data_IF_805532205246
#
_entry.id   IF_805532205246
#
_cell.length_a   1.000
_cell.length_b   1.000
_cell.length_c   1.000
_cell.angle_alpha   90.00
_cell.angle_beta   90.00
_cell.angle_gamma   90.00
#
_symmetry.space_group_name_H-M   'P 1'
#
loop_
_entity.id
_entity.type
_entity.pdbx_description
1 polymer ?
#
# COMPACT_ATOMS: atom_id res chain seq x y z
N UNK A 1 -11.39 -8.13 30.62
CA UNK A 1 -11.35 -8.09 29.26
C UNK A 1 -11.92 -8.85 28.02
N UNK A 2 -11.79 -9.85 27.67
CA UNK A 2 -12.23 -10.48 26.75
C UNK A 2 -13.61 -10.64 26.79
N UNK A 3 -14.02 -10.92 27.56
CA UNK A 3 -15.88 -11.10 28.26
C UNK A 3 -16.22 -9.24 26.96
N UNK A 4 -15.86 -8.52 27.70
CA UNK A 4 -16.63 -6.94 27.93
C UNK A 4 -15.86 -6.37 26.43
N UNK A 5 -15.21 -7.16 25.11
CA UNK A 5 -14.58 -6.68 24.10
C UNK A 5 -15.91 -7.16 22.72
N UNK A 6 -16.38 -8.40 23.65
CA UNK A 6 -17.69 -9.48 23.01
C UNK A 6 -18.71 -8.87 23.72
N UNK A 7 -18.93 -8.08 24.67
CA UNK A 7 -20.77 -7.84 25.13
C UNK A 7 -21.08 -6.70 24.32
N UNK A 8 -22.76 -7.29 24.90
CA UNK A 8 -23.74 -6.70 23.85
C UNK A 8 -23.86 -5.02 24.11
N UNK A 9 -22.95 -4.45 25.00
CA UNK A 9 -22.94 -3.20 25.09
C UNK A 9 -21.88 -2.75 24.95
N UNK A 10 -22.02 -0.86 23.58
CA UNK A 10 -21.39 -0.91 22.87
C UNK A 10 -20.61 0.04 23.66
N UNK A 11 -20.86 0.74 24.65
CA UNK A 11 -20.15 1.99 25.70
C UNK A 11 -19.03 1.38 25.96
N UNK A 12 -19.04 0.18 26.97
CA UNK A 12 -18.27 -0.77 27.27
C UNK A 12 -17.34 -1.23 26.75
N UNK A 13 -17.75 -1.52 25.15
CA UNK A 13 -17.03 -1.97 24.27
C UNK A 13 -15.92 -1.46 24.00
N UNK A 14 -16.76 0.04 23.64
CA UNK A 14 -15.56 0.75 22.83
C UNK A 14 -14.57 1.76 23.70
N UNK A 15 -14.98 1.97 24.97
CA UNK A 15 -13.56 2.14 26.26
C UNK A 15 -13.12 0.85 26.44
N UNK A 16 -13.03 -0.42 26.23
CA UNK A 16 -11.92 -1.46 26.27
C UNK A 16 -11.57 -1.23 24.89
N UNK A 17 -11.72 -1.38 24.08
CA UNK A 17 -11.01 -0.81 22.42
C UNK A 17 -9.92 0.22 22.99
N UNK A 18 -10.67 1.15 23.21
CA UNK A 18 -10.10 2.56 23.26
C UNK A 18 -9.14 2.59 24.47
N UNK A 19 -8.85 1.53 25.55
CA UNK A 19 -7.84 1.79 26.93
C UNK A 19 -6.68 0.97 26.23
N UNK A 20 -6.82 -0.47 25.52
CA UNK A 20 -6.64 -0.99 24.49
C UNK A 20 -5.47 -0.46 23.76
N UNK A 21 -6.07 0.18 22.80
CA UNK A 21 -5.40 0.69 21.58
C UNK A 21 -4.74 2.11 21.99
N UNK A 22 -4.88 2.14 23.21
CA UNK A 22 -4.30 3.51 23.42
C UNK A 22 -3.13 3.14 24.03
N UNK A 23 -2.70 2.13 24.25
CA UNK A 23 -1.04 1.32 24.54
C UNK A 23 -0.35 1.19 23.23
N UNK A 24 -0.87 1.59 22.09
CA UNK A 24 -0.14 1.44 20.73
C UNK A 24 0.76 0.05 20.37
N UNK A 25 0.91 -0.74 21.82
CA UNK A 25 1.55 -1.96 21.88
C UNK A 25 1.14 -3.17 20.84
N UNK A 26 1.82 -4.11 20.30
CA UNK A 26 1.80 -5.20 19.85
C UNK A 26 1.03 -6.41 20.86
N UNK A 27 0.28 -6.95 21.32
CA UNK A 27 -0.09 -7.87 22.35
C UNK A 27 1.26 -9.25 22.29
N UNK A 28 1.50 -9.79 23.80
CA UNK A 28 2.10 -10.79 23.68
C UNK A 28 1.71 -11.74 22.62
N UNK A 29 2.34 -13.17 22.19
CA UNK A 29 1.85 -14.05 21.44
C UNK A 29 0.41 -14.90 21.96
N UNK A 30 0.15 -15.14 22.98
CA UNK A 30 -1.09 -15.87 23.67
C UNK A 30 -2.33 -14.90 23.65
N UNK A 31 -2.00 -13.36 24.33
CA UNK A 31 -3.25 -12.67 23.93
C UNK A 31 -3.57 -11.84 22.34
N UNK A 32 -2.73 -11.82 21.29
CA UNK A 32 -2.74 -11.44 20.09
C UNK A 32 -3.73 -12.83 19.70
N UNK A 33 -3.44 -13.93 19.83
CA UNK A 33 -4.53 -15.20 19.21
C UNK A 33 -5.62 -14.90 19.65
N UNK A 34 -5.95 -14.32 21.07
CA UNK A 34 -7.01 -14.47 21.83
C UNK A 34 -7.82 -13.33 21.30
N UNK A 35 -6.88 -11.63 20.64
CA UNK A 35 -8.07 -10.71 20.43
C UNK A 35 -7.90 -11.00 18.97
N UNK A 36 -6.89 -11.79 17.99
CA UNK A 36 -6.79 -11.89 16.89
C UNK A 36 -8.21 -11.90 15.81
N UNK A 37 -9.59 -12.66 16.31
CA UNK A 37 -10.59 -12.78 15.38
C UNK A 37 -11.30 -11.41 15.78
N UNK A 38 -11.52 -10.39 17.07
CA UNK A 38 -12.20 -9.01 17.03
C UNK A 38 -11.12 -7.81 16.81
N UNK A 39 -10.08 -8.28 16.52
CA UNK A 39 -9.08 -6.88 15.34
C UNK A 39 -9.68 -7.29 14.65
N UNK A 40 -9.59 -8.46 14.01
CA UNK A 40 -10.12 -8.52 12.15
C UNK A 40 -11.65 -7.75 12.04
N UNK A 41 -12.29 -8.35 12.85
CA UNK A 41 -14.07 -7.56 13.05
C UNK A 41 -13.97 -6.25 13.16
N UNK A 42 -13.12 -5.96 14.26
CA UNK A 42 -13.30 -4.16 14.17
C UNK A 42 -12.26 -3.35 12.95
N UNK A 43 -11.55 -4.51 12.48
CA UNK A 43 -11.22 -3.13 11.23
C UNK A 43 -12.04 -3.52 9.90
N UNK A 44 -13.45 -4.22 10.08
CA UNK A 44 -14.34 -4.22 8.96
C UNK A 44 -15.41 -3.32 9.64
N UNK A 45 -15.74 -3.61 10.94
CA UNK A 45 -16.76 -2.85 11.27
C UNK A 45 -16.16 -1.95 12.58
N UNK A 46 -15.49 -0.88 12.64
CA UNK A 46 -15.04 0.09 13.69
C UNK A 46 -16.40 0.46 14.23
N UNK A 47 -16.37 0.22 15.95
CA UNK A 47 -17.59 1.08 16.81
C UNK A 47 -17.59 2.52 16.49
N UNK A 48 -16.49 2.86 16.32
CA UNK A 48 -16.16 4.53 16.47
C UNK A 48 -14.76 5.16 15.56
N UNK A 49 -15.23 5.96 14.27
CA UNK A 49 -14.56 6.54 13.35
C UNK A 49 -12.93 7.31 14.05
N UNK A 50 -12.31 6.56 14.30
CA UNK A 50 -11.08 6.95 15.36
C UNK A 50 -9.48 7.12 14.46
N UNK A 51 -9.60 7.86 13.49
CA UNK A 51 -8.29 7.39 12.39
C UNK A 51 -7.06 6.81 13.13
N UNK A 52 -6.87 7.07 14.85
CA UNK A 52 -5.90 6.65 15.53
C UNK A 52 -5.69 5.27 15.51
N UNK A 53 -6.93 4.71 15.89
CA UNK A 53 -7.43 3.59 16.40
C UNK A 53 -7.35 2.20 14.76
N UNK A 54 -7.73 3.01 13.53
CA UNK A 54 -7.57 2.26 12.72
C UNK A 54 -5.79 2.49 11.89
N UNK A 55 -5.22 3.49 12.42
CA UNK A 55 -3.60 3.33 12.28
C UNK A 55 -3.46 1.80 13.25
N UNK A 56 -3.54 1.98 14.56
CA UNK A 56 -2.83 0.90 15.48
C UNK A 56 -3.38 -0.19 15.01
N UNK A 57 -4.51 -0.89 14.71
CA UNK A 57 -5.42 -1.95 14.28
C UNK A 57 -4.81 -2.17 13.24
N UNK A 58 -4.23 -1.44 12.65
CA UNK A 58 -3.88 -1.80 10.73
C UNK A 58 -2.28 -2.36 11.31
N UNK A 59 -1.58 -1.35 12.06
CA UNK A 59 -0.19 -2.02 12.32
C UNK A 59 -0.24 -3.21 13.03
N UNK A 60 -0.91 -3.47 14.09
CA UNK A 60 -1.06 -4.89 14.97
C UNK A 60 -1.54 -6.15 14.04
N UNK A 61 -2.39 -6.16 12.73
CA UNK A 61 -2.69 -7.10 12.05
C UNK A 61 -1.60 -7.06 10.61
N UNK A 62 -0.59 -5.95 10.44
CA UNK A 62 -0.17 -6.29 9.83
C UNK A 62 1.35 -6.96 10.27
N UNK A 63 1.73 -6.72 11.54
CA UNK A 63 2.82 -7.26 12.38
C UNK A 63 2.45 -8.62 12.47
N UNK A 64 1.07 -8.81 12.56
CA UNK A 64 0.62 -10.66 12.87
C UNK A 64 0.88 -11.22 11.51
N UNK A 65 0.38 -10.65 10.40
CA UNK A 65 0.83 -11.20 9.41
C UNK A 65 2.47 -11.31 8.81
N UNK A 66 2.50 -10.09 9.02
CA UNK A 66 4.07 -10.44 9.16
C UNK A 66 5.27 -11.05 10.05
N UNK A 67 4.51 -11.49 10.92
CA UNK A 67 5.65 -12.55 12.07
C UNK A 67 5.39 -14.03 11.37
N UNK A 68 6.38 -14.44 10.77
CA UNK A 68 6.53 -15.72 10.78
C UNK A 68 6.96 -16.54 12.06
N UNK A 69 6.63 -17.64 12.40
CA UNK A 69 7.31 -18.34 13.18
C UNK A 69 8.48 -19.23 12.63
N UNK A 70 9.51 -19.19 13.37
CA UNK A 70 10.81 -19.67 12.85
C UNK A 70 10.19 -21.42 12.69
N UNK A 71 9.88 -21.58 13.62
CA UNK A 71 9.89 -23.45 13.85
C UNK A 71 8.73 -24.04 12.75
N UNK A 72 7.39 -23.84 13.28
CA UNK A 72 6.13 -23.92 12.33
C UNK A 72 6.21 -23.42 11.00
N UNK A 73 6.64 -22.31 10.71
CA UNK A 73 6.39 -21.91 9.13
C UNK A 73 5.13 -21.00 9.38
N UNK A 74 4.55 -20.53 10.46
CA UNK A 74 3.00 -20.47 10.20
C UNK A 74 3.01 -18.64 11.12
N UNK A 75 2.24 -17.81 10.46
CA UNK A 75 1.92 -16.73 10.31
C UNK A 75 0.57 -16.82 11.71
N UNK A 76 0.87 -15.38 12.52
CA UNK A 76 -0.84 -15.08 13.29
C UNK A 76 -1.65 -14.96 12.41
N UNK A 77 -1.40 -14.14 11.70
CA UNK A 77 -2.70 -13.88 10.43
C UNK A 77 -1.75 -14.28 9.30
N UNK A 78 -2.68 -15.58 8.79
CA UNK A 78 -2.60 -16.38 7.74
C UNK A 78 -2.72 -15.40 5.91
N UNK A 79 -1.90 -15.63 4.83
CA UNK A 79 -2.22 -15.74 4.00
C UNK A 79 -3.77 -15.21 3.51
N UNK A 80 -4.41 -16.40 3.75
CA UNK A 80 -6.38 -16.01 3.65
C UNK A 80 -7.01 -15.55 4.74
N UNK A 81 -6.32 -14.95 5.48
CA UNK A 81 -6.83 -14.30 6.62
C UNK A 81 -7.32 -12.73 5.87
N UNK A 82 -5.63 -12.70 5.83
CA UNK A 82 -5.25 -11.35 5.32
C UNK A 82 -5.54 -10.76 4.06
N UNK A 83 -5.97 -11.53 2.96
CA UNK A 83 -6.68 -11.63 1.88
C UNK A 83 -8.41 -11.36 1.97
N UNK A 84 -8.89 -12.17 3.02
CA UNK A 84 -10.66 -11.81 3.19
C UNK A 84 -10.69 -10.71 3.99
N UNK A 85 -9.74 -10.17 5.02
CA UNK A 85 -10.11 -8.92 5.34
C UNK A 85 -9.40 -7.64 4.32
N UNK A 86 -8.87 -7.55 3.52
CA UNK A 86 -8.45 -6.76 2.53
C UNK A 86 -9.54 -6.27 1.69
N UNK A 87 -10.29 -7.58 1.02
CA UNK A 87 -12.15 -7.66 0.64
C UNK A 87 -13.31 -6.95 1.08
N UNK A 88 -12.74 -6.89 2.65
CA UNK A 88 -13.91 -6.23 3.14
C UNK A 88 -13.72 -5.32 3.99
N UNK A 89 -12.73 -4.45 4.29
CA UNK A 89 -12.59 -3.43 4.41
C UNK A 89 -12.67 -2.18 3.85
N UNK A 90 -12.65 -1.40 4.30
CA UNK A 90 -12.91 0.33 3.56
C UNK A 90 -11.50 0.65 2.53
N UNK A 91 -11.72 1.16 1.76
CA UNK A 91 -10.24 1.87 1.01
C UNK A 91 -9.30 2.78 2.21
N UNK A 92 -9.80 3.52 2.68
CA UNK A 92 -9.01 3.88 4.14
C UNK A 92 -7.49 2.80 4.47
N UNK A 93 -8.49 1.97 4.96
CA UNK A 93 -8.07 0.86 5.81
C UNK A 93 -7.14 0.12 4.92
N UNK A 94 -7.22 -0.08 3.53
CA UNK A 94 -6.35 -0.49 2.67
C UNK A 94 -5.11 -0.07 2.28
N UNK A 95 -5.22 1.52 2.06
CA UNK A 95 -4.47 2.64 1.94
C UNK A 95 -3.44 2.28 3.61
N UNK A 96 -3.80 2.62 4.85
CA UNK A 96 -3.17 2.04 5.97
C UNK A 96 -1.95 1.19 6.04
N UNK A 97 -2.50 -0.05 5.49
CA UNK A 97 -1.74 -1.31 5.61
C UNK A 97 -0.81 -0.97 4.70
N UNK A 98 -1.27 -0.79 3.13
CA UNK A 98 0.22 0.14 2.06
C UNK A 98 1.32 1.01 2.71
N UNK A 99 0.91 2.41 3.83
CA UNK A 99 1.61 3.22 4.16
C UNK A 99 2.56 2.48 5.16
N UNK A 100 2.06 1.81 6.14
CA UNK A 100 3.03 1.17 7.18
C UNK A 100 3.86 0.01 6.64
N UNK A 101 3.44 -1.04 5.70
CA UNK A 101 4.83 -1.80 4.75
C UNK A 101 5.50 -1.42 4.02
N UNK A 102 5.17 0.05 3.70
CA UNK A 102 5.83 0.91 2.46
C UNK A 102 7.34 1.40 3.76
N UNK A 103 6.76 1.82 5.28
CA UNK A 103 6.89 2.53 6.34
C UNK A 103 8.19 1.12 6.37
N UNK A 104 7.85 0.44 6.73
CA UNK A 104 8.15 -0.40 7.37
C UNK A 104 9.77 -1.02 6.42
N UNK A 105 9.16 -1.03 4.94
CA UNK A 105 10.47 -1.99 4.10
C UNK A 105 11.31 -0.62 4.24
N UNK A 106 11.18 0.84 4.61
CA UNK A 106 11.62 1.79 4.57
C UNK A 106 12.95 2.52 5.79
N UNK A 107 12.73 1.50 7.00
CA UNK A 107 13.51 1.70 8.30
C UNK A 107 14.79 1.61 8.14
N UNK A 108 15.87 1.85 8.85
CA UNK A 108 17.14 2.04 8.82
C UNK A 108 17.62 0.80 10.05
N UNK A 109 16.37 -0.25 10.47
CA UNK A 109 16.96 -1.45 11.12
C UNK A 109 16.99 -2.37 10.22
N UNK A 110 18.46 -3.05 10.01
CA UNK A 110 18.57 -3.88 8.83
C UNK A 110 17.81 -5.23 9.23
N UNK A 111 17.69 -5.43 10.02
CA UNK A 111 16.48 -6.85 10.60
C UNK A 111 15.28 -6.58 9.85
N UNK A 112 14.14 -5.38 10.18
CA UNK A 112 13.39 -5.09 10.21
C UNK A 112 13.10 -4.53 8.76
N UNK A 113 14.26 -3.80 8.16
CA UNK A 113 14.03 -2.83 6.73
C UNK A 113 14.23 -5.13 5.86
N UNK A 114 15.25 -5.72 5.96
CA UNK A 114 15.39 -7.08 5.35
C UNK A 114 14.52 -7.93 5.54
N UNK A 115 13.84 -7.80 6.39
CA UNK A 115 12.38 -8.86 6.77
C UNK A 115 10.91 -8.24 5.35
N UNK A 116 11.20 -6.51 5.79
CA UNK A 116 9.56 -6.43 5.09
C UNK A 116 9.90 -6.25 3.52
N UNK A 117 11.40 -6.34 2.98
CA UNK A 117 11.56 -6.08 1.70
C UNK A 117 11.36 -7.43 1.28
N UNK A 118 11.24 -8.45 1.65
CA UNK A 118 10.49 -9.63 1.23
C UNK A 118 8.92 -9.80 1.27
N UNK A 119 8.98 -9.62 2.17
CA UNK A 119 6.94 -9.29 2.47
C UNK A 119 6.36 -9.00 2.16
N UNK A 120 6.84 -7.85 1.61
CA UNK A 120 5.95 -6.71 0.73
C UNK A 120 5.69 -7.50 -0.53
N UNK A 121 6.86 -7.92 -1.20
CA UNK A 121 6.40 -9.21 -2.23
C UNK A 121 5.18 -9.79 -2.34
N UNK A 122 5.28 -10.54 -1.02
CA UNK A 122 4.54 -11.56 -0.51
C UNK A 122 3.05 -10.94 -0.48
N UNK A 123 2.84 -9.56 0.57
CA UNK A 123 1.81 -8.65 0.47
C UNK A 123 0.84 -8.32 -0.83
N UNK A 124 1.65 -8.07 -1.63
CA UNK A 124 1.24 -7.47 -3.10
C UNK A 124 0.68 -9.31 -3.89
N UNK A 125 1.06 -9.97 -3.74
CA UNK A 125 0.72 -11.60 -4.10
C UNK A 125 -0.50 -12.10 -3.62
N UNK A 126 -1.12 -11.24 -2.13
CA UNK A 126 -2.05 -11.61 -1.70
C UNK A 126 -3.00 -10.48 -2.07
N UNK A 127 -2.95 -9.42 -2.37
CA UNK A 127 -3.06 -8.70 -2.44
C UNK A 127 -4.97 -8.72 -3.56
N UNK A 128 -5.82 -8.16 -3.25
CA UNK A 128 -7.41 -8.29 -4.10
C UNK A 128 -6.98 -7.73 -5.03
N UNK A 129 -7.68 -8.63 -6.21
CA UNK A 129 -7.80 -8.16 -7.75
C UNK A 129 -8.98 -7.31 -7.88
N UNK A 130 -10.15 -7.80 -7.22
CA UNK A 130 -11.56 -7.33 -7.13
C UNK A 130 -11.56 -5.69 -7.68
N UNK A 131 -12.54 -5.29 -8.19
CA UNK A 131 -12.64 -3.87 -8.81
C UNK A 131 -13.21 -3.07 -7.71
N UNK A 132 -14.02 -3.76 -6.67
CA UNK A 132 -14.01 -3.11 -5.25
C UNK A 132 -13.28 -2.41 -4.02
N UNK A 133 -12.16 -3.21 -4.39
CA UNK A 133 -10.19 -3.38 -3.53
C UNK A 133 -9.81 -2.29 -4.97
N UNK A 134 -9.63 -1.82 -5.84
CA UNK A 134 -8.71 -1.07 -6.88
C UNK A 134 -9.62 0.41 -6.89
N UNK A 135 -9.18 1.02 -5.94
CA UNK A 135 -9.86 2.15 -5.79
C UNK A 135 -8.41 3.51 -6.31
N UNK A 136 -9.04 4.74 -6.53
CA UNK A 136 -8.07 5.52 -6.70
C UNK A 136 -6.53 5.88 -5.95
N UNK A 137 -7.53 6.02 -4.25
CA UNK A 137 -6.40 6.03 -3.32
C UNK A 137 -5.50 4.66 -3.19
N UNK A 138 -5.87 3.58 -3.08
CA UNK A 138 -5.56 2.18 -3.13
C UNK A 138 -4.36 2.20 -4.17
N UNK A 139 -4.61 2.52 -5.60
CA UNK A 139 -3.58 2.85 -6.36
C UNK A 139 -2.49 3.67 -6.46
N UNK A 140 -2.82 4.83 -6.35
CA UNK A 140 -1.78 5.69 -5.25
C UNK A 140 -0.77 5.61 -4.30
N UNK A 141 -1.47 4.95 -3.68
CA UNK A 141 -0.30 4.29 -2.48
C UNK A 141 -0.02 2.87 -3.46
N UNK A 142 -0.01 2.24 -3.66
CA UNK A 142 0.72 1.07 -4.96
C UNK A 142 1.67 1.61 -5.67
N UNK A 143 1.05 2.90 -6.57
CA UNK A 143 1.92 3.58 -7.34
C UNK A 143 3.39 4.05 -6.41
N UNK A 144 3.00 4.90 -5.27
CA UNK A 144 4.08 5.22 -4.66
C UNK A 144 5.36 3.95 -4.12
N UNK A 145 4.33 3.52 -3.62
CA UNK A 145 5.10 2.49 -3.11
C UNK A 145 5.99 1.74 -3.77
N UNK A 146 5.81 1.28 -5.41
CA UNK A 146 6.33 1.06 -6.79
C UNK A 146 7.72 1.46 -6.74
N UNK A 147 7.40 3.02 -6.94
CA UNK A 147 8.45 4.25 -6.98
C UNK A 147 9.42 4.44 -5.68
N UNK A 148 8.60 3.86 -4.68
CA UNK A 148 10.13 3.89 -3.61
C UNK A 148 10.98 2.43 -3.29
N UNK A 149 10.83 1.91 -4.22
CA UNK A 149 11.61 0.51 -3.72
C UNK A 149 12.47 0.29 -4.18
N UNK A 150 12.94 1.32 -4.87
CA UNK A 150 14.69 1.09 -4.88
C UNK A 150 15.06 -0.21 -6.33
N UNK A 151 15.78 -0.49 -6.21
CA UNK A 151 16.28 -1.59 -6.88
C UNK A 151 15.39 -2.66 -7.10
N UNK A 152 14.07 -2.81 -6.31
CA UNK A 152 13.21 -3.86 -6.02
C UNK A 152 12.04 -3.35 -7.23
N UNK A 153 11.85 -2.41 -7.69
CA UNK A 153 11.09 -1.52 -9.01
C UNK A 153 10.39 -2.40 -9.93
N UNK A 154 11.30 -3.41 -10.33
CA UNK A 154 10.62 -4.09 -11.44
C UNK A 154 9.97 -5.00 -11.15
N UNK A 155 10.08 -5.86 -10.06
CA UNK A 155 9.67 -6.90 -9.44
C UNK A 155 8.33 -6.09 -8.81
N UNK A 156 8.43 -5.03 -8.34
CA UNK A 156 7.24 -4.30 -7.14
C UNK A 156 6.15 -3.54 -8.31
N UNK A 157 6.81 -3.11 -9.40
CA UNK A 157 5.95 -2.68 -10.46
C UNK A 157 5.13 -4.08 -11.36
N UNK A 158 5.61 -5.21 -11.28
CA UNK A 158 5.24 -5.95 -12.19
C UNK A 158 4.08 -6.49 -11.62
N UNK A 159 3.95 -6.88 -9.70
CA UNK A 159 3.05 -7.17 -8.84
C UNK A 159 1.99 -6.05 -8.52
N UNK A 160 2.25 -4.82 -8.67
CA UNK A 160 1.30 -3.56 -8.60
C UNK A 160 0.19 -3.30 -9.97
N UNK A 161 1.12 -3.10 -11.43
CA UNK A 161 0.51 -3.36 -12.54
C UNK A 161 -1.03 -3.80 -12.48
N UNK A 162 -1.28 -4.63 -12.60
CA UNK A 162 -2.45 -5.42 -12.33
C UNK A 162 -4.36 -5.42 -10.74
N UNK A 163 -3.17 -4.62 -9.86
CA UNK A 163 -4.21 -4.02 -9.28
C UNK A 163 -4.57 -2.66 -8.96
N UNK A 164 -3.71 -1.86 -10.30
CA UNK A 164 -4.21 -0.24 -10.32
C UNK A 164 -5.45 0.09 -11.08
N UNK A 165 -5.94 0.83 -10.81
CA UNK A 165 -7.48 1.63 -11.32
C UNK A 165 -7.12 3.30 -12.04
N UNK A 166 -7.27 4.28 -12.86
CA UNK A 166 -6.82 5.39 -13.20
C UNK A 166 -6.84 6.23 -11.48
N UNK A 167 -6.40 7.08 -11.25
CA UNK A 167 -6.21 8.10 -10.15
C UNK A 167 -6.92 9.43 -10.22
N UNK A 168 -7.63 9.37 -9.67
CA UNK A 168 -8.40 10.65 -9.85
C UNK A 168 -7.32 12.17 -9.18
N UNK A 169 -7.99 12.96 -9.35
CA UNK A 169 -6.62 14.40 -8.93
C UNK A 169 -6.17 14.16 -6.95
N UNK A 170 -5.38 14.47 -6.51
CA UNK A 170 -4.54 14.87 -5.70
C UNK A 170 -3.68 13.72 -4.81
N UNK A 171 -3.84 12.63 -6.01
CA UNK A 171 -3.63 11.54 -4.79
C UNK A 171 -1.71 10.82 -5.12
N UNK A 172 -1.44 11.56 -6.64
CA UNK A 172 -0.51 10.88 -6.99
C UNK A 172 0.84 11.44 -6.73
N UNK A 173 1.77 11.19 -5.48
CA UNK A 173 3.04 11.93 -5.40
C UNK A 173 4.04 11.13 -6.37
N UNK A 174 4.41 11.65 -7.53
CA UNK A 174 6.00 11.47 -8.28
C UNK A 174 7.32 11.51 -7.19
N UNK A 175 8.18 10.56 -7.53
CA UNK A 175 9.81 11.07 -7.20
C UNK A 175 10.13 12.40 -8.30
N UNK A 176 10.41 13.38 -7.13
CA UNK A 176 10.65 14.42 -7.84
C UNK A 176 12.10 14.57 -9.11
N UNK A 177 12.41 14.78 -10.15
CA UNK A 177 13.44 14.48 -11.15
C UNK A 177 14.58 15.04 -10.23
N UNK A 178 15.04 15.62 -8.96
CA UNK A 178 15.95 16.86 -8.98
C UNK A 178 16.89 15.55 -7.79
N UNK A 179 15.85 14.79 -7.30
CA UNK A 179 17.24 13.72 -6.22
C UNK A 179 17.82 12.84 -7.18
N UNK A 180 19.21 12.93 -7.37
CA UNK A 180 19.78 12.30 -7.57
C UNK A 180 20.22 11.17 -6.26
N UNK A 181 20.25 9.89 -6.25
CA UNK A 181 21.05 9.15 -7.85
C UNK A 181 21.06 7.79 -7.96
N UNK A 182 19.41 7.63 -8.04
CA UNK A 182 18.88 6.28 -7.98
C UNK A 182 17.81 6.61 -8.69
N UNK A 183 17.89 7.43 -9.65
CA UNK A 183 16.71 7.81 -10.50
C UNK A 183 15.99 6.31 -11.38
N UNK A 184 14.69 5.68 -11.08
CA UNK A 184 14.21 4.85 -11.02
C UNK A 184 13.48 4.78 -12.45
N UNK A 185 13.39 5.59 -13.09
CA UNK A 185 13.25 6.43 -14.45
C UNK A 185 14.08 6.06 -15.28
N UNK A 186 15.78 6.13 -14.89
CA UNK A 186 16.49 6.46 -16.34
C UNK A 186 16.56 4.55 -16.22
N UNK A 187 16.82 4.22 -15.03
CA UNK A 187 16.80 2.35 -15.11
C UNK A 187 16.02 1.59 -15.59
N UNK A 188 14.71 2.00 -15.65
CA UNK A 188 13.19 1.12 -15.54
C UNK A 188 12.25 1.88 -16.69
N UNK A 189 12.64 2.59 -17.14
CA UNK A 189 12.08 3.61 -18.46
C UNK A 189 10.43 3.06 -18.86
N UNK A 190 10.54 1.89 -19.41
CA UNK A 190 9.44 0.86 -19.80
C UNK A 190 8.42 0.82 -18.68
N UNK A 191 9.02 0.15 -17.78
CA UNK A 191 8.12 -0.33 -16.38
C UNK A 191 7.52 1.24 -15.91
N UNK A 192 8.55 1.90 -16.12
CA UNK A 192 8.10 3.88 -14.77
C UNK A 192 6.79 4.11 -16.21
N UNK A 193 6.75 3.87 -17.45
CA UNK A 193 5.61 4.69 -18.19
C UNK A 193 4.56 3.64 -18.59
N UNK A 194 4.86 2.02 -18.03
CA UNK A 194 3.93 1.09 -17.75
C UNK A 194 2.60 2.00 -16.58
N UNK A 195 3.59 1.93 -15.51
CA UNK A 195 2.91 2.78 -14.17
C UNK A 195 1.87 4.02 -14.62
N UNK A 196 3.02 4.90 -15.07
CA UNK A 196 2.47 6.21 -15.48
C UNK A 196 1.24 6.15 -16.55
N UNK A 197 1.36 5.39 -17.49
CA UNK A 197 0.19 4.77 -18.12
C UNK A 197 -1.23 4.40 -18.07
N UNK A 198 -1.13 3.70 -16.83
CA UNK A 198 -2.43 3.08 -16.38
C UNK A 198 -2.66 3.83 -14.73
N UNK A 199 -1.97 4.53 -14.57
CA UNK A 199 -2.67 5.46 -13.37
C UNK A 199 -3.08 6.72 -13.70
N UNK A 200 -2.29 7.34 -14.92
CA UNK A 200 -2.68 9.12 -14.70
C UNK A 200 -4.03 8.91 -15.47
N UNK A 201 -5.03 9.77 -14.95
CA UNK A 201 -6.16 9.87 -15.31
C UNK A 201 -6.24 10.91 -16.82
N UNK A 202 -7.46 10.59 -17.76
CA UNK A 202 -7.92 11.36 -18.97
C UNK A 202 -7.41 12.84 -19.03
N UNK A 203 -8.09 13.23 -17.92
CA UNK A 203 -7.97 14.72 -17.66
C UNK A 203 -6.77 15.19 -17.45
N UNK A 204 -5.54 15.77 -18.05
CA UNK A 204 -4.37 16.27 -18.23
C UNK A 204 -4.54 17.78 -16.95
N UNK A 205 -5.44 18.26 -16.68
CA UNK A 205 -5.64 19.25 -16.05
C UNK A 205 -4.85 18.38 -14.05
N UNK A 206 -5.12 17.50 -14.58
CA UNK A 206 -5.25 16.66 -12.65
C UNK A 206 -4.11 16.36 -12.85
N UNK A 207 -3.43 16.17 -13.58
CA UNK A 207 -1.60 15.46 -13.92
C UNK A 207 -0.74 15.87 -12.85
N UNK A 208 0.16 15.63 -12.36
CA UNK A 208 1.11 15.89 -11.22
C UNK A 208 2.07 17.08 -12.39
N UNK A 209 2.45 18.11 -10.59
CA UNK A 209 3.34 19.03 -11.13
C UNK A 209 4.85 17.98 -11.87
N UNK A 210 5.10 19.01 -12.79
CA UNK A 210 6.11 18.40 -13.89
C UNK A 210 6.37 16.98 -14.45
N UNK A 211 5.36 16.33 -14.67
CA UNK A 211 4.83 15.20 -15.92
C UNK A 211 5.60 15.59 -17.44
N UNK A 212 5.54 16.90 -17.76
CA UNK A 212 6.55 17.01 -18.52
C UNK A 212 7.83 16.73 -18.83
N UNK A 213 8.32 16.78 -18.01
CA UNK A 213 9.45 16.10 -17.47
C UNK A 213 9.98 14.74 -17.23
N UNK A 214 9.26 14.59 -16.49
CA UNK A 214 9.08 12.88 -16.81
C UNK A 214 8.74 12.33 -17.92
N UNK A 215 8.28 12.82 -18.81
CA UNK A 215 7.48 12.26 -20.13
C UNK A 215 9.34 12.29 -20.51
N UNK A 216 9.73 13.34 -20.82
CA UNK A 216 10.66 13.59 -21.71
C UNK A 216 12.02 13.13 -20.92
N UNK A 217 11.81 12.50 -19.71
CA UNK A 217 13.25 11.95 -19.56
C UNK A 217 12.99 10.25 -19.62
N UNK A 218 11.68 10.06 -19.66
CA UNK A 218 11.33 8.63 -19.95
C UNK A 218 12.21 7.77 -21.68
N UNK A 219 11.56 9.30 -22.41
CA UNK A 219 12.25 9.58 -23.77
C UNK A 219 13.60 9.18 -23.93
N UNK A 220 14.24 10.03 -23.05
CA UNK A 220 15.76 10.40 -23.32
C UNK A 220 16.28 8.96 -22.63
N UNK A 221 15.80 8.35 -21.72
CA UNK A 221 16.73 7.36 -21.35
C UNK A 221 16.57 6.23 -22.08
N UNK A 222 15.22 6.02 -23.09
CA UNK A 222 15.75 4.72 -24.38
C UNK A 222 14.90 5.41 -24.91
N UNK A 223 15.62 5.43 -26.02
CA UNK A 223 14.97 5.93 -27.26
C UNK A 223 14.25 5.25 -28.12
N UNK A 224 14.05 3.75 -27.78
CA UNK A 224 12.88 3.14 -28.08
C UNK A 224 11.47 3.31 -27.97
N UNK A 225 11.15 3.95 -26.85
CA UNK A 225 10.32 4.39 -26.19
C UNK A 225 9.51 5.42 -27.03
N UNK A 226 10.13 6.47 -27.62
CA UNK A 226 9.51 7.50 -28.86
C UNK A 226 8.45 6.85 -29.60
N UNK A 227 8.75 5.57 -29.97
CA UNK A 227 7.96 5.17 -31.00
C UNK A 227 6.91 3.99 -30.11
N UNK A 228 6.76 4.01 -28.50
CA UNK A 228 5.81 3.56 -28.06
C UNK A 228 4.49 4.41 -27.80
N UNK A 229 3.42 3.43 -28.49
CA UNK A 229 2.15 4.09 -28.59
C UNK A 229 1.61 4.74 -27.29
N UNK A 230 2.16 4.40 -25.58
CA UNK A 230 1.80 4.95 -24.25
C UNK A 230 2.61 6.21 -24.07
N UNK A 231 3.82 6.48 -24.31
CA UNK A 231 4.36 7.81 -24.40
C UNK A 231 3.98 8.60 -25.50
N UNK A 232 3.54 7.95 -26.49
CA UNK A 232 2.86 9.12 -27.94
C UNK A 232 1.98 9.74 -27.09
N UNK A 233 1.07 8.73 -26.47
CA UNK A 233 -0.50 9.26 -26.35
C UNK A 233 -0.66 9.88 -24.97
N UNK A 234 0.34 9.82 -24.23
CA UNK A 234 0.87 10.89 -22.91
C UNK A 234 0.70 11.81 -23.23
N UNK A 235 2.28 11.68 -24.44
CA UNK A 235 2.68 13.54 -24.88
C UNK A 235 1.47 13.89 -25.52
N UNK A 236 0.52 13.78 -26.17
CA UNK A 236 -0.26 14.03 -27.39
C UNK A 236 -1.40 14.62 -26.51
N UNK A 237 -1.47 13.56 -25.34
CA UNK A 237 -2.75 14.33 -24.20
C UNK A 237 -2.37 15.77 -23.11
N UNK A 238 -0.87 15.53 -23.16
CA UNK A 238 -0.29 16.63 -22.14
C UNK A 238 -0.49 17.91 -22.76
N UNK A 239 -0.01 17.59 -24.52
CA UNK A 239 0.09 18.86 -25.45
C UNK A 239 -1.22 19.21 -25.88
N UNK A 240 -2.10 18.80 -25.62
CA UNK A 240 -3.65 19.49 -26.19
C UNK A 240 -4.51 20.05 -24.54
N UNK A 241 -3.47 19.88 -23.63
CA UNK A 241 -4.24 20.81 -22.24
C UNK A 241 -4.65 22.07 -22.40
#
# INVERSE_FOLDING_TARGET
MLPVLQGNDVDDRDSAWSGFLWGAKIPNKKLYMQLKNDMLEFAVTPLLPSRSYSEIIASMILAGWGTVNDVTGERCISNDEMRSLLLKVDDEFRSRILWQAQRWSGEKDENSHSRWKKQLSDLLRIWPRQLSARSPNTSARLCELAFSSGEQFPTIAALVLPLLSRIERDHLMLPSPHTSEDNIIDRYPEKALALLYTVLPDNTLAWPYGMEKILQQIADADGKLNCDDRLISLKRQWDSR
#
